data_IF_551162353660
#
_entry.id   IF_551162353660
#
_cell.length_a   1.000
_cell.length_b   1.000
_cell.length_c   1.000
_cell.angle_alpha   90.00
_cell.angle_beta   90.00
_cell.angle_gamma   90.00
#
_symmetry.space_group_name_H-M   'P 1'
#
loop_
_entity.id
_entity.type
_entity.pdbx_description
1 polymer ?
#
# COMPACT_ATOMS: atom_id res chain seq x y z
N UNK A 1 8.47 -7.70 -24.92
CA UNK A 1 8.32 -9.10 -24.03
C UNK A 1 9.04 -8.84 -22.80
N UNK A 2 8.40 -9.28 -21.77
CA UNK A 2 8.84 -9.22 -20.30
C UNK A 2 9.76 -10.82 -20.40
N UNK A 3 11.14 -10.74 -19.91
CA UNK A 3 12.05 -11.77 -19.66
C UNK A 3 12.08 -12.31 -18.73
N UNK A 4 11.86 -13.76 -19.22
CA UNK A 4 11.51 -15.01 -17.92
C UNK A 4 12.67 -14.51 -16.54
N UNK A 5 13.73 -13.79 -16.38
CA UNK A 5 14.37 -13.33 -15.41
C UNK A 5 13.07 -12.23 -14.73
N UNK A 6 13.29 -11.47 -15.63
CA UNK A 6 11.84 -10.28 -14.68
C UNK A 6 10.64 -10.96 -14.44
N UNK A 7 10.27 -11.61 -15.25
CA UNK A 7 8.95 -12.45 -14.63
C UNK A 7 9.20 -13.53 -12.92
N UNK A 8 10.29 -13.97 -12.80
CA UNK A 8 11.24 -14.52 -11.44
C UNK A 8 11.39 -13.71 -10.64
N UNK A 9 11.76 -12.91 -10.94
CA UNK A 9 12.25 -11.41 -10.04
C UNK A 9 10.90 -10.92 -9.70
N UNK A 10 9.50 -10.86 -9.73
CA UNK A 10 8.46 -9.96 -9.54
C UNK A 10 7.51 -11.22 -8.85
N UNK A 11 8.36 -12.63 -9.35
CA UNK A 11 7.29 -13.79 -8.51
C UNK A 11 8.12 -14.00 -7.01
N UNK A 12 8.94 -13.90 -6.96
CA UNK A 12 9.77 -14.17 -5.94
C UNK A 12 9.67 -12.71 -5.04
N UNK A 13 10.27 -11.66 -5.90
CA UNK A 13 9.33 -10.12 -4.75
C UNK A 13 8.31 -10.04 -4.40
N UNK A 14 7.14 -11.07 -4.96
CA UNK A 14 5.68 -10.82 -4.36
C UNK A 14 5.66 -12.16 -3.12
N UNK A 15 6.10 -12.79 -3.44
CA UNK A 15 6.15 -14.15 -2.49
C UNK A 15 7.06 -13.48 -1.08
N UNK A 16 8.39 -12.90 -1.33
CA UNK A 16 9.04 -12.66 -0.37
C UNK A 16 7.91 -11.05 0.60
N UNK A 17 7.43 -10.23 -0.18
CA UNK A 17 7.21 -8.97 0.18
C UNK A 17 5.73 -9.39 1.08
N UNK A 18 5.02 -10.10 0.04
CA UNK A 18 3.34 -10.33 1.19
C UNK A 18 3.78 -11.54 1.87
N UNK A 19 4.99 -12.26 2.06
CA UNK A 19 5.42 -13.11 3.39
C UNK A 19 5.79 -12.23 4.69
N UNK A 20 6.67 -10.70 4.54
CA UNK A 20 6.81 -9.83 5.19
C UNK A 20 5.33 -8.91 5.84
N UNK A 21 4.77 -8.39 4.47
CA UNK A 21 3.44 -7.81 5.14
C UNK A 21 2.76 -8.77 6.14
N UNK A 22 2.81 -10.20 5.70
CA UNK A 22 1.90 -11.32 6.86
C UNK A 22 2.51 -10.69 7.90
N UNK A 23 3.81 -10.87 8.28
CA UNK A 23 4.82 -11.18 9.34
C UNK A 23 4.49 -9.40 10.11
N UNK A 24 5.10 -8.40 9.60
CA UNK A 24 5.19 -7.28 10.16
C UNK A 24 4.07 -6.27 9.24
N UNK A 25 3.09 -6.41 8.62
CA UNK A 25 1.73 -6.09 8.83
C UNK A 25 2.53 -4.85 7.26
N UNK A 26 2.69 -3.89 7.56
CA UNK A 26 3.11 -2.73 6.48
C UNK A 26 4.07 -2.73 5.51
N UNK A 27 4.88 -3.29 6.29
CA UNK A 27 6.47 -3.28 5.43
C UNK A 27 6.55 -3.74 3.99
N UNK A 28 6.37 -4.93 4.30
CA UNK A 28 6.26 -5.70 2.63
C UNK A 28 5.47 -5.02 1.48
N UNK A 29 4.96 -3.99 1.70
CA UNK A 29 4.50 -2.96 0.69
C UNK A 29 5.02 -1.89 0.61
N UNK A 30 6.01 -1.35 1.52
CA UNK A 30 6.98 -0.60 1.23
C UNK A 30 7.91 -1.13 0.55
N UNK A 31 8.47 -2.17 0.39
CA UNK A 31 9.69 -2.97 0.02
C UNK A 31 9.08 -3.64 -1.50
N UNK A 32 7.78 -3.79 -1.66
CA UNK A 32 7.15 -4.34 -2.98
C UNK A 32 7.53 -3.22 -3.81
N UNK A 33 6.62 -1.66 -3.36
CA UNK A 33 6.74 -0.38 -4.03
C UNK A 33 7.66 0.31 -4.78
N UNK A 34 8.86 0.29 -3.72
CA UNK A 34 10.44 0.21 -4.06
C UNK A 34 11.03 -0.57 -4.80
N UNK A 35 10.76 -1.72 -5.08
CA UNK A 35 11.12 -2.80 -5.74
C UNK A 35 10.92 -2.67 -6.93
N UNK A 36 9.41 -2.61 -7.42
CA UNK A 36 8.61 -2.43 -8.36
C UNK A 36 9.40 -0.69 -9.12
N UNK A 37 9.45 0.22 -8.50
CA UNK A 37 9.75 1.33 -8.73
C UNK A 37 11.63 1.44 -9.57
N UNK A 38 12.09 -0.09 -9.10
CA UNK A 38 13.45 0.36 -9.84
C UNK A 38 13.57 -0.09 -10.93
N UNK A 39 12.83 -1.53 -11.38
CA UNK A 39 12.48 -2.08 -12.35
C UNK A 39 11.55 -1.98 -13.32
N UNK A 40 10.25 -1.14 -12.58
CA UNK A 40 9.14 -0.94 -13.51
C UNK A 40 8.69 0.61 -13.69
N UNK A 41 7.82 0.92 -15.14
CA UNK A 41 7.58 2.23 -15.19
C UNK A 41 6.79 2.54 -14.03
N UNK A 42 5.86 3.77 -13.71
CA UNK A 42 5.47 4.24 -12.31
C UNK A 42 4.41 3.66 -12.24
N UNK A 43 3.74 4.26 -13.45
CA UNK A 43 2.09 3.47 -13.73
C UNK A 43 1.81 1.82 -13.64
N UNK A 44 3.05 0.92 -14.02
CA UNK A 44 3.11 -0.64 -14.25
C UNK A 44 3.72 -0.74 -12.87
N UNK A 45 4.54 0.14 -12.00
CA UNK A 45 4.58 -0.51 -10.65
C UNK A 45 3.84 -0.09 -9.81
N UNK A 46 2.65 1.01 -9.86
CA UNK A 46 1.10 1.84 -9.22
C UNK A 46 0.16 0.34 -9.18
N UNK A 47 0.12 0.20 -10.50
CA UNK A 47 -1.13 -1.01 -11.08
C UNK A 47 -0.35 -2.44 -10.75
N UNK A 48 0.77 -2.98 -10.77
CA UNK A 48 1.16 -4.89 -10.05
C UNK A 48 1.34 -4.45 -8.55
N UNK A 49 1.55 -3.01 -8.15
CA UNK A 49 1.57 -3.26 -6.34
C UNK A 49 0.56 -3.42 -6.01
N UNK A 50 -0.49 -2.83 -6.64
CA UNK A 50 -1.73 -2.42 -6.44
C UNK A 50 -2.91 -3.80 -6.54
N UNK A 51 -2.74 -4.43 -7.32
CA UNK A 51 -3.16 -5.74 -7.37
C UNK A 51 -2.76 -6.71 -6.59
N UNK A 52 -1.51 -6.91 -6.67
CA UNK A 52 -0.88 -7.36 -5.36
C UNK A 52 -1.30 -7.54 -3.77
N UNK A 53 -1.36 -5.93 -3.69
CA UNK A 53 -1.66 -5.80 -2.34
C UNK A 53 -3.11 -5.28 -1.63
N UNK A 54 -3.87 -5.51 -3.08
CA UNK A 54 -5.31 -5.47 -3.33
C UNK A 54 -5.77 -7.53 -2.60
N UNK A 55 -4.69 -7.88 -3.23
CA UNK A 55 -5.00 -9.68 -3.32
C UNK A 55 -4.71 -10.07 -1.89
N UNK A 56 -3.79 -9.41 -1.63
CA UNK A 56 -2.78 -9.78 -0.04
C UNK A 56 -3.69 -9.53 0.97
N UNK A 57 -4.43 -8.04 1.23
CA UNK A 57 -5.07 -7.47 2.07
C UNK A 57 -6.36 -7.83 2.06
N UNK A 58 -6.80 -8.35 0.52
CA UNK A 58 -8.29 -8.81 0.38
C UNK A 58 -8.31 -10.29 0.90
N UNK A 59 -7.37 -11.11 0.71
CA UNK A 59 -7.34 -12.20 1.30
C UNK A 59 -7.25 -12.22 2.95
N UNK A 60 -6.57 -11.50 3.93
CA UNK A 60 -6.42 -11.33 4.66
C UNK A 60 -8.09 -10.73 5.47
N UNK A 61 -8.70 -9.82 4.52
CA UNK A 61 -9.99 -9.18 5.41
C UNK A 61 -10.70 -10.35 5.09
N UNK A 62 -11.22 -11.49 3.79
CA UNK A 62 -11.93 -12.33 3.67
C UNK A 62 -11.44 -13.02 5.22
N UNK A 63 -10.22 -13.60 5.84
CA UNK A 63 -10.17 -14.49 6.66
C UNK A 63 -10.42 -13.78 8.11
N UNK A 64 -10.49 -12.33 8.30
CA UNK A 64 -10.97 -11.74 9.62
C UNK A 64 -12.04 -10.83 9.33
N UNK A 65 -13.02 -11.64 8.42
CA UNK A 65 -14.48 -11.07 7.90
C UNK A 65 -15.21 -10.40 9.07
N UNK A 66 -15.76 -11.42 10.23
CA UNK A 66 -16.90 -11.57 11.16
C UNK A 66 -16.01 -10.48 12.34
N UNK A 67 -15.27 -9.78 12.12
CA UNK A 67 -14.52 -8.48 12.93
C UNK A 67 -14.10 -7.59 12.29
N UNK A 68 -14.79 -7.12 11.27
CA UNK A 68 -14.86 -6.02 10.39
C UNK A 68 -15.83 -5.23 11.14
N UNK A 69 -15.40 -3.78 11.14
CA UNK A 69 -16.41 -2.44 11.66
C UNK A 69 -16.53 -2.17 10.56
N UNK A 70 -17.97 -2.17 10.35
CA UNK A 70 -19.22 -1.91 8.74
C UNK A 70 -19.04 -0.59 9.10
N UNK A 71 -19.31 0.55 10.37
CA UNK A 71 -19.64 1.74 10.44
C UNK A 71 -18.84 2.55 9.63
N UNK A 72 -17.48 2.01 10.28
CA UNK A 72 -16.22 2.85 10.12
C UNK A 72 -15.84 2.52 8.47
N UNK A 73 -16.46 1.78 7.83
CA UNK A 73 -16.07 1.27 6.45
C UNK A 73 -16.90 2.07 5.35
N UNK A 74 -18.27 2.47 5.92
CA UNK A 74 -19.50 3.14 5.22
C UNK A 74 -18.32 4.25 5.15
N UNK A 75 -18.33 5.46 5.98
CA UNK A 75 -17.47 6.76 6.03
C UNK A 75 -16.30 6.74 5.45
N UNK A 76 -15.64 5.79 5.23
CA UNK A 76 -14.31 5.34 4.69
C UNK A 76 -14.38 5.44 2.81
N UNK A 77 -15.09 4.69 2.90
CA UNK A 77 -15.54 4.82 1.03
C UNK A 77 -15.65 6.35 0.45
N UNK A 78 -16.94 7.05 1.27
CA UNK A 78 -17.19 8.04 1.27
C UNK A 78 -15.65 9.08 1.12
N UNK A 79 -15.30 9.15 2.08
CA UNK A 79 -13.92 9.72 1.59
C UNK A 79 -12.77 9.19 1.11
N UNK A 80 -12.95 8.13 0.48
CA UNK A 80 -11.84 7.15 -0.43
C UNK A 80 -12.31 8.07 -2.11
N UNK A 81 -13.38 7.55 -2.11
CA UNK A 81 -14.52 8.18 -3.39
C UNK A 81 -14.15 9.72 -3.71
N UNK A 82 -14.24 10.61 -2.45
CA UNK A 82 -14.11 11.79 -2.95
C UNK A 82 -11.99 12.36 -2.77
N UNK A 83 -11.27 11.59 -2.60
CA UNK A 83 -9.46 11.70 -2.81
C UNK A 83 -9.71 11.18 -4.31
N UNK A 84 -10.67 10.12 -4.67
CA UNK A 84 -10.37 9.83 -5.75
C UNK A 84 -10.58 11.07 -7.12
N UNK A 85 -11.98 11.28 -6.64
CA UNK A 85 -12.35 12.64 -7.89
C UNK A 85 -11.66 13.20 -7.71
N UNK A 86 -11.12 13.87 -6.65
CA UNK A 86 -10.21 15.16 -6.41
C UNK A 86 -8.88 15.30 -7.59
N UNK A 87 -8.39 14.04 -7.12
CA UNK A 87 -6.99 13.60 -7.93
C UNK A 87 -7.04 13.06 -9.13
N UNK A 88 -8.64 12.78 -9.92
CA UNK A 88 -9.10 12.40 -11.17
C UNK A 88 -9.21 13.73 -11.87
N UNK A 89 -9.85 14.69 -11.36
CA UNK A 89 -10.08 16.50 -11.81
C UNK A 89 -8.58 17.12 -12.51
N UNK A 90 -7.81 16.88 -11.52
CA UNK A 90 -6.58 17.25 -12.12
C UNK A 90 -5.38 15.98 -13.11
N UNK A 91 -6.18 15.05 -12.98
CA UNK A 91 -5.18 14.01 -14.00
C UNK A 91 -3.70 13.88 -13.64
N UNK A 92 -3.60 14.14 -11.91
CA UNK A 92 -1.94 13.91 -11.68
C UNK A 92 -1.50 12.85 -11.66
N UNK A 93 -0.41 12.37 -12.59
CA UNK A 93 0.66 11.07 -12.30
C UNK A 93 1.82 11.68 -11.88
N UNK A 94 2.03 10.99 -10.91
CA UNK A 94 3.55 11.25 -10.15
C UNK A 94 4.48 10.60 -10.89
N UNK A 95 5.56 11.42 -10.98
CA UNK A 95 6.65 10.90 -11.49
C UNK A 95 7.66 10.31 -10.78
N UNK A 96 8.55 9.43 -11.24
CA UNK A 96 9.38 8.65 -10.50
C UNK A 96 10.16 9.24 -8.91
N UNK A 97 10.48 10.12 -9.18
CA UNK A 97 11.28 10.73 -8.14
C UNK A 97 10.56 10.84 -6.96
N UNK A 98 9.32 11.74 -7.42
CA UNK A 98 8.19 11.88 -6.24
C UNK A 98 7.65 10.86 -5.50
N UNK A 99 7.12 10.07 -6.21
CA UNK A 99 6.98 8.67 -5.62
C UNK A 99 8.12 8.19 -4.59
N UNK A 100 9.50 8.00 -5.14
CA UNK A 100 10.04 7.48 -4.52
C UNK A 100 10.25 7.93 -3.17
N UNK A 101 10.62 9.61 -2.98
CA UNK A 101 10.48 10.31 -1.94
C UNK A 101 9.29 10.29 -1.51
N UNK A 102 8.09 10.37 -1.54
CA UNK A 102 6.78 10.01 -0.80
C UNK A 102 6.58 9.01 -0.48
N UNK A 103 6.89 7.62 -1.19
CA UNK A 103 7.36 5.92 -0.40
C UNK A 103 7.89 6.18 1.07
N UNK A 104 8.96 6.55 0.71
CA UNK A 104 10.39 6.74 1.71
C UNK A 104 9.84 7.57 2.66
N UNK A 105 9.05 8.58 2.60
CA UNK A 105 8.41 9.64 3.96
C UNK A 105 7.30 9.13 4.73
N UNK A 106 6.68 8.48 3.98
CA UNK A 106 5.13 7.84 4.48
C UNK A 106 5.78 7.33 6.32
N UNK A 107 6.90 6.41 6.10
CA UNK A 107 7.09 6.08 7.44
C UNK A 107 7.40 6.68 8.61
N UNK A 108 8.58 8.26 8.26
CA UNK A 108 8.74 8.96 8.90
C UNK A 108 7.51 9.54 9.64
N UNK A 109 6.89 10.13 8.26
CA UNK A 109 5.48 10.97 8.91
C UNK A 109 4.69 10.33 9.75
N UNK A 110 4.90 8.74 9.76
CA UNK A 110 3.90 8.29 11.15
C UNK A 110 4.70 8.19 12.05
N UNK A 111 5.85 7.84 12.21
CA UNK A 111 6.86 8.05 12.97
C UNK A 111 6.99 9.29 14.15
N UNK A 112 6.90 10.05 13.17
CA UNK A 112 6.72 11.50 13.68
C UNK A 112 5.70 12.30 14.07
N UNK A 113 4.23 12.07 14.09
CA UNK A 113 3.07 11.62 14.64
C UNK A 113 3.14 11.74 15.87
N UNK A 114 3.40 12.87 17.02
CA UNK A 114 3.03 12.96 18.11
C UNK A 114 1.78 12.14 18.43
N UNK A 115 1.93 11.56 20.04
CA UNK A 115 0.57 10.92 20.33
C UNK A 115 -0.42 11.95 21.09
N UNK A 116 -0.24 13.15 20.70
CA UNK A 116 -1.28 14.10 20.78
C UNK A 116 -2.41 14.16 19.70
N UNK A 117 -1.79 13.68 18.38
CA UNK A 117 -2.10 13.89 17.67
C UNK A 117 -2.74 12.27 16.67
N UNK A 118 -2.36 11.48 17.44
CA UNK A 118 -3.32 10.11 17.39
C UNK A 118 -4.58 10.31 17.70
N UNK A 119 -5.25 9.38 16.05
CA UNK A 119 -6.47 9.50 15.85
C UNK A 119 -7.21 8.18 16.40
N UNK A 120 -8.78 8.77 16.26
CA UNK A 120 -9.80 7.64 16.88
C UNK A 120 -10.64 7.28 16.11
N UNK A 121 -10.44 6.20 15.07
CA UNK A 121 -11.40 6.09 13.58
C UNK A 121 -12.71 6.10 14.09
N UNK A 122 -13.14 5.59 15.25
CA UNK A 122 -14.35 5.78 15.37
C UNK A 122 -15.18 6.47 16.27
N UNK A 123 -14.55 7.62 16.00
CA UNK A 123 -14.98 9.15 15.92
C UNK A 123 -15.54 9.83 15.31
N UNK A 124 -16.96 10.46 14.63
CA UNK A 124 -17.61 11.11 13.96
C UNK A 124 -16.96 12.04 12.68
N UNK A 125 -16.52 11.76 11.80
CA UNK A 125 -16.13 12.40 10.95
C UNK A 125 -14.59 11.10 10.57
N UNK A 126 -14.08 10.90 11.46
CA UNK A 126 -12.66 10.10 11.40
C UNK A 126 -13.00 9.42 10.17
N UNK A 127 -13.89 8.29 10.16
CA UNK A 127 -13.39 7.55 9.39
C UNK A 127 -13.45 8.17 7.51
N UNK A 128 -13.90 9.09 7.43
CA UNK A 128 -14.22 9.67 6.22
C UNK A 128 -12.82 10.48 5.59
N UNK A 129 -12.53 11.44 6.96
CA UNK A 129 -10.82 12.04 6.59
C UNK A 129 -9.66 10.91 6.56
N UNK A 130 -9.77 9.77 7.35
CA UNK A 130 -9.21 8.57 7.13
C UNK A 130 -9.03 8.03 5.63
N UNK A 131 -10.09 7.79 5.10
CA UNK A 131 -10.73 7.33 3.63
C UNK A 131 -9.92 8.48 2.62
N UNK A 132 -10.18 9.65 2.79
CA UNK A 132 -9.62 10.55 1.97
C UNK A 132 -7.78 10.93 2.26
N UNK A 133 -7.36 10.82 3.43
CA UNK A 133 -5.71 11.05 3.39
C UNK A 133 -5.10 10.08 2.66
N UNK A 134 -5.96 8.57 3.29
CA UNK A 134 -4.94 7.24 3.08
C UNK A 134 -5.49 7.40 1.84
N UNK A 135 -6.28 7.59 1.11
CA UNK A 135 -6.27 6.99 -0.21
C UNK A 135 -5.44 8.20 -1.55
N UNK A 136 -5.61 9.10 -0.77
CA UNK A 136 -5.10 10.58 -1.55
C UNK A 136 -3.40 10.17 -1.79
N UNK A 137 -2.53 9.49 -0.19
CA UNK A 137 -1.40 9.21 -0.42
C UNK A 137 -1.04 7.97 -1.36
N UNK A 138 -2.22 6.94 -0.88
CA UNK A 138 -2.06 5.96 -1.81
C UNK A 138 -1.74 6.11 -3.12
N UNK A 139 -2.52 6.98 -3.68
CA UNK A 139 -2.88 6.85 -5.26
C UNK A 139 -1.54 7.94 -5.88
N UNK A 140 -0.57 8.70 -4.96
CA UNK A 140 0.50 9.31 -4.96
C UNK A 140 1.45 8.95 -4.40
N UNK A 141 1.67 8.17 -3.63
CA UNK A 141 2.97 7.67 -2.99
C UNK A 141 3.12 6.15 -3.13
N UNK A 142 1.43 5.10 -3.59
CA UNK A 142 1.61 3.97 -3.70
C UNK A 142 1.81 3.16 -2.53
N UNK A 143 1.39 3.69 -1.27
CA UNK A 143 1.56 3.47 0.00
C UNK A 143 1.40 4.08 1.12
N UNK A 144 0.52 3.79 2.07
CA UNK A 144 -0.02 4.67 3.10
C UNK A 144 -0.71 3.84 4.31
N UNK A 145 -0.16 2.91 4.47
CA UNK A 145 -0.50 1.80 5.22
C UNK A 145 0.06 2.25 7.06
N UNK A 146 1.66 3.04 6.93
CA UNK A 146 1.76 3.71 8.19
C UNK A 146 1.32 4.50 8.93
N UNK A 147 0.79 5.31 7.92
CA UNK A 147 -0.76 6.51 8.65
C UNK A 147 -1.57 6.12 8.68
N UNK A 148 -2.00 5.06 8.08
CA UNK A 148 -3.76 4.47 8.99
C UNK A 148 -3.51 3.97 10.01
N UNK A 149 -2.30 3.13 10.10
CA UNK A 149 -1.86 2.89 11.53
C UNK A 149 -2.45 3.79 12.66
N UNK A 150 -1.83 5.38 12.28
CA UNK A 150 -2.50 6.32 13.42
C UNK A 150 -3.96 6.81 13.47
N UNK A 151 -4.95 6.31 12.87
CA UNK A 151 -6.13 6.60 13.15
C UNK A 151 -6.65 5.31 14.07
N UNK A 152 -6.23 4.44 14.04
CA UNK A 152 -6.67 3.06 15.28
C UNK A 152 -5.91 3.32 16.12
N UNK A 153 -4.74 4.03 16.66
CA UNK A 153 -4.31 4.26 17.74
C UNK A 153 -5.14 4.32 19.26
N UNK A 154 -6.07 5.01 18.95
CA UNK A 154 -6.91 5.66 20.29
C UNK A 154 -7.86 4.75 20.45
N UNK A 155 -8.79 4.31 19.55
CA UNK A 155 -9.80 3.50 19.25
C UNK A 155 -9.50 2.30 20.06
N UNK A 156 -11.02 2.08 20.91
CA UNK A 156 -11.54 0.99 21.62
C UNK A 156 -11.47 -0.46 21.11
N UNK A 157 -11.01 -0.16 19.72
CA UNK A 157 -11.16 -1.43 18.91
C UNK A 157 -10.35 -2.67 19.39
N UNK A 158 -10.60 -4.02 19.95
CA UNK A 158 -9.70 -5.01 19.50
C UNK A 158 -9.18 -5.55 18.69
N UNK A 159 -7.78 -5.98 18.63
CA UNK A 159 -6.79 -6.31 17.74
C UNK A 159 -7.64 -7.14 16.63
N UNK A 160 -8.50 -7.71 16.73
CA UNK A 160 -8.98 -9.00 15.49
C UNK A 160 -9.93 -7.71 14.71
N UNK A 161 -10.49 -6.77 15.23
CA UNK A 161 -11.38 -5.59 15.13
C UNK A 161 -10.39 -4.94 14.33
N UNK A 162 -9.05 -4.22 14.66
CA UNK A 162 -8.14 -3.51 13.99
C UNK A 162 -7.42 -4.18 12.21
N UNK A 163 -7.44 -4.98 13.20
CA UNK A 163 -7.03 -5.91 11.64
C UNK A 163 -7.50 -6.22 10.66
N UNK A 164 -8.57 -6.86 10.98
CA UNK A 164 -9.67 -6.45 9.94
C UNK A 164 -9.80 -5.72 8.94
N UNK A 165 -10.31 -4.05 9.75
CA UNK A 165 -10.75 -3.23 9.47
C UNK A 165 -9.77 -2.85 8.82
N UNK A 166 -8.67 -2.50 9.05
CA UNK A 166 -7.39 -2.18 8.07
C UNK A 166 -7.41 -2.65 6.72
N UNK A 167 -7.50 -4.02 7.60
CA UNK A 167 -7.32 -4.81 5.69
C UNK A 167 -8.32 -4.65 4.82
N UNK A 168 -9.54 -4.46 5.12
CA UNK A 168 -10.63 -4.42 4.02
C UNK A 168 -10.09 -2.76 3.68
N UNK A 169 -10.25 -1.51 4.51
CA UNK A 169 -9.98 -0.27 4.22
C UNK A 169 -8.72 -0.25 3.37
N UNK A 170 -7.28 -1.23 3.82
CA UNK A 170 -6.41 -0.94 2.36
C UNK A 170 -7.03 -1.88 1.17
N UNK A 171 -7.44 -3.05 1.51
CA UNK A 171 -7.84 -3.66 -0.25
C UNK A 171 -8.90 -2.33 -0.95
N UNK A 172 -9.92 -2.05 -0.47
CA UNK A 172 -10.65 -0.89 -0.92
C UNK A 172 -9.46 0.17 -1.34
N UNK A 173 -8.66 1.10 -0.88
CA UNK A 173 -7.90 1.56 -1.58
C UNK A 173 -7.00 1.61 -2.79
N UNK A 174 -6.37 0.06 -2.43
CA UNK A 174 -5.50 -0.41 -3.40
C UNK A 174 -6.61 -0.72 -5.47
N UNK A 175 -7.75 -1.30 -4.81
CA UNK A 175 -8.80 -1.10 -6.02
C UNK A 175 -8.97 0.22 -6.31
N UNK A 176 -9.43 1.31 -5.86
CA UNK A 176 -9.24 2.41 -6.28
C UNK A 176 -7.78 3.22 -6.88
N UNK A 177 -7.40 2.86 -6.49
CA UNK A 177 -5.81 2.96 -7.46
C UNK A 177 -5.78 2.27 -8.90
N UNK A 178 -6.12 1.06 -8.83
CA UNK A 178 -6.40 0.25 -9.78
C UNK A 178 -7.40 1.02 -10.74
N UNK A 179 -8.19 1.56 -9.83
CA UNK A 179 -8.94 2.76 -11.34
C UNK A 179 -8.56 3.49 -11.78
N UNK A 180 -7.76 4.19 -10.85
CA UNK A 180 -7.23 5.60 -11.06
C UNK A 180 -6.15 5.19 -12.23
N UNK A 181 -5.20 4.66 -11.95
CA UNK A 181 -4.29 4.51 -13.25
C UNK A 181 -4.60 3.30 -14.56
N UNK A 182 -5.47 2.33 -13.96
CA UNK A 182 -5.79 1.43 -15.28
C UNK A 182 -7.14 1.84 -15.81
N UNK A 183 -7.60 3.18 -15.82
CA UNK A 183 -9.16 3.93 -16.15
C UNK A 183 -8.88 5.27 -16.39
N UNK A 184 -9.35 5.78 -15.09
CA UNK A 184 -9.06 7.04 -15.03
C UNK A 184 -8.03 8.37 -15.96
N UNK A 185 -6.78 7.99 -15.74
CA UNK A 185 -5.72 8.45 -16.10
C UNK A 185 -4.98 7.49 -17.28
N UNK A 186 -4.93 6.77 -17.71
CA UNK A 186 -4.99 5.64 -18.68
C UNK A 186 -4.27 6.83 -19.70
N UNK A 187 -5.04 7.05 -20.09
CA UNK A 187 -4.67 8.02 -21.77
C UNK A 187 -3.57 8.94 -20.81
N UNK A 188 -3.79 9.85 -20.04
CA UNK A 188 -2.59 10.76 -19.47
C UNK A 188 -1.15 9.97 -19.53
N UNK A 189 -1.28 8.61 -19.01
CA UNK A 189 0.15 7.69 -18.78
C UNK A 189 0.57 7.30 -20.19
N UNK A 190 -0.56 7.38 -21.05
CA UNK A 190 0.18 6.35 -22.49
C UNK A 190 0.30 7.58 -23.20
N UNK A 191 0.18 8.93 -23.00
CA UNK A 191 0.98 10.03 -24.33
C UNK A 191 1.80 10.19 -23.33
N UNK A 192 2.03 10.42 -22.04
CA UNK A 192 3.48 10.30 -21.15
C UNK A 192 5.00 9.68 -21.54
N UNK A 193 4.51 8.41 -21.01
CA UNK A 193 5.63 7.70 -21.46
C UNK A 193 5.15 6.63 -22.13
N UNK A 194 4.20 6.57 -23.49
CA UNK A 194 3.92 5.50 -24.78
C UNK A 194 3.29 4.15 -24.41
N UNK A 195 3.20 3.49 -24.97
CA UNK A 195 2.64 2.03 -24.94
C UNK A 195 3.37 0.87 -24.10
N UNK A 196 4.61 1.27 -23.98
CA UNK A 196 5.58 0.23 -23.04
C UNK A 196 4.94 0.74 -21.44
N UNK A 197 3.71 1.44 -21.40
CA UNK A 197 3.94 1.43 -19.76
C UNK A 197 2.56 0.04 -19.20
N UNK A 198 2.30 -0.88 -20.62
CA UNK A 198 1.65 -1.77 -19.91
C UNK A 198 1.68 -3.33 -19.93
N UNK A 199 1.91 -3.94 -18.52
CA UNK A 199 2.57 -5.09 -18.45
C UNK A 199 1.45 -5.98 -18.99
N UNK A 200 1.74 -7.35 -19.44
CA UNK A 200 0.88 -8.61 -20.05
C UNK A 200 0.19 -8.81 -18.91
N UNK A 201 -1.18 -9.01 -19.12
CA UNK A 201 -2.29 -9.58 -18.38
C UNK A 201 -2.18 -10.20 -17.59
N UNK A 202 -0.80 -11.82 -17.84
CA UNK A 202 -0.72 -12.90 -17.57
C UNK A 202 -0.17 -12.79 -16.08
N UNK A 203 1.08 -11.43 -15.93
CA UNK A 203 1.62 -10.82 -14.65
C UNK A 203 0.69 -10.78 -13.28
N UNK A 204 -0.38 -10.25 -13.65
CA UNK A 204 -1.23 -9.60 -13.09
C UNK A 204 -2.10 -11.31 -12.30
N UNK A 205 -2.45 -12.17 -12.91
CA UNK A 205 -2.85 -13.25 -12.62
C UNK A 205 -2.10 -13.83 -11.68
N UNK A 206 -0.56 -13.85 -11.81
CA UNK A 206 0.51 -14.90 -11.48
C UNK A 206 1.09 -14.20 -10.03
N UNK A 207 0.83 -12.66 -10.06
CA UNK A 207 0.91 -12.14 -8.66
C UNK A 207 -0.07 -12.78 -7.61
N UNK A 208 -1.48 -12.90 -8.15
CA UNK A 208 -2.61 -13.56 -7.23
C UNK A 208 -2.29 -14.92 -6.29
N UNK A 209 -1.57 -15.72 -6.67
CA UNK A 209 -1.00 -16.52 -6.27
C UNK A 209 0.15 -16.85 -5.05
N UNK A 210 0.96 -15.72 -6.12
CA UNK A 210 2.15 -15.54 -5.17
C UNK A 210 1.70 -14.60 -3.70
N UNK A 211 0.71 -13.64 -4.40
CA UNK A 211 0.48 -12.86 -2.85
C UNK A 211 -0.27 -13.88 -1.96
N UNK A 212 -1.43 -14.91 -1.94
CA UNK A 212 -2.06 -15.84 -1.38
C UNK A 212 -0.88 -16.48 -0.72
N UNK A 213 -0.01 -17.27 -1.09
CA UNK A 213 1.37 -18.14 -0.83
C UNK A 213 1.88 -17.32 0.35
N UNK A 214 2.48 -16.29 0.44
CA UNK A 214 3.33 -15.49 0.98
C UNK A 214 2.48 -14.69 2.14
N UNK A 215 1.31 -14.04 1.96
CA UNK A 215 0.46 -13.86 3.07
C UNK A 215 0.44 -15.19 4.06
N UNK A 216 -0.07 -16.30 3.49
CA UNK A 216 -0.66 -17.52 4.63
C UNK A 216 1.06 -17.60 5.14
N UNK A 217 1.90 -17.26 4.52
CA UNK A 217 3.28 -18.09 5.11
C UNK A 217 3.61 -17.29 6.34
N UNK A 218 3.59 -16.09 5.91
CA UNK A 218 3.98 -14.55 6.93
C UNK A 218 2.93 -14.75 7.95
N UNK A 219 1.30 -14.93 7.85
CA UNK A 219 0.18 -14.76 9.29
C UNK A 219 1.16 -16.18 9.96
N UNK A 220 1.63 -17.59 9.27
CA UNK A 220 2.10 -18.75 10.32
C UNK A 220 3.27 -18.37 10.92
N UNK A 221 4.15 -17.30 10.51
CA UNK A 221 5.39 -16.96 10.81
C UNK A 221 5.27 -15.80 12.39
N UNK A 222 4.08 -15.41 12.04
CA UNK A 222 3.71 -13.94 12.91
C UNK A 222 3.44 -15.01 14.31
N UNK A 223 2.84 -15.97 14.53
CA UNK A 223 2.00 -16.74 15.48
C UNK A 223 3.35 -17.25 16.80
N UNK A 224 4.54 -17.04 15.99
CA UNK A 224 5.82 -17.76 16.33
C UNK A 224 6.93 -16.36 17.04
N UNK A 225 6.41 -15.48 16.76
CA UNK A 225 7.22 -14.38 17.12
C UNK A 225 6.63 -13.27 18.06
N UNK A 226 7.39 -13.11 19.14
CA UNK A 226 6.82 -11.97 20.12
C UNK A 226 6.82 -10.66 19.70
N UNK A 227 6.22 -10.41 20.59
CA UNK A 227 5.32 -8.82 20.63
C UNK A 227 6.44 -8.00 20.41
N UNK A 228 7.70 -7.54 21.29
CA UNK A 228 8.38 -7.11 21.66
C UNK A 228 9.43 -6.76 20.40
N UNK A 229 9.86 -8.07 20.11
CA UNK A 229 10.51 -8.38 19.09
C UNK A 229 10.12 -7.81 17.29
N UNK A 230 8.72 -8.25 17.31
CA UNK A 230 7.91 -7.27 16.31
C UNK A 230 7.96 -6.21 16.20
N UNK A 231 7.41 -5.13 16.99
CA UNK A 231 7.63 -3.89 17.03
C UNK A 231 8.96 -3.11 16.87
N UNK A 232 10.14 -3.84 17.50
CA UNK A 232 11.11 -3.14 17.21
C UNK A 232 11.79 -3.40 15.74
N UNK A 233 11.54 -4.82 15.14
CA UNK A 233 12.25 -5.06 14.12
C UNK A 233 11.64 -4.39 12.56
N UNK A 234 10.00 -4.34 12.68
CA UNK A 234 9.03 -4.11 12.16
C UNK A 234 9.45 -2.20 11.99
N UNK A 235 9.24 -1.84 12.78
CA UNK A 235 10.00 -0.04 12.94
C UNK A 235 11.14 0.13 12.19
N UNK A 236 12.46 -0.64 12.68
CA UNK A 236 13.60 -0.44 12.05
C UNK A 236 13.40 -0.75 10.21
N UNK A 237 13.48 -2.02 10.00
CA UNK A 237 12.64 -2.16 8.83
C UNK A 237 12.05 -1.08 7.58
N UNK A 238 11.13 -0.63 8.45
CA UNK A 238 10.29 0.38 7.42
C UNK A 238 11.05 1.56 7.52
N UNK A 239 12.03 2.02 8.25
CA UNK A 239 12.45 3.34 8.53
C UNK A 239 13.46 3.47 7.59
N UNK A 240 14.82 1.93 7.30
CA UNK A 240 15.60 2.06 6.81
C UNK A 240 14.98 1.69 5.20
N UNK A 241 14.21 1.41 4.89
CA UNK A 241 13.74 1.03 3.69
C UNK A 241 13.26 2.80 3.22
N UNK A 242 12.68 3.12 4.06
CA UNK A 242 12.43 4.70 4.08
C UNK A 242 13.16 5.63 3.29
N UNK A 243 14.36 5.81 4.12
CA UNK A 243 15.68 6.46 4.16
C UNK A 243 16.02 5.78 2.93
N UNK A 244 16.28 4.72 2.46
CA UNK A 244 16.83 4.33 1.04
C UNK A 244 16.19 4.36 -0.39
N UNK A 245 14.54 4.92 -0.12
CA UNK A 245 14.07 4.90 -0.91
C UNK A 245 14.11 6.53 -1.08
N UNK A 246 14.23 7.67 0.13
CA UNK A 246 13.97 8.77 0.01
C UNK A 246 15.69 9.44 -0.32
N UNK A 247 16.63 8.86 -0.33
CA UNK A 247 17.87 8.75 -1.19
C UNK A 247 17.65 8.66 -2.82
N UNK A 248 17.48 7.26 -3.20
CA UNK A 248 17.21 7.22 -4.35
C UNK A 248 16.07 7.97 -5.21
N UNK A 249 14.87 8.35 -4.51
CA UNK A 249 14.08 10.12 -5.08
C UNK A 249 14.83 11.31 -5.21
N UNK A 250 15.90 11.57 -4.29
CA UNK A 250 16.42 12.79 -4.49
C UNK A 250 17.61 12.19 -5.46
N UNK A 251 18.47 11.11 -5.87
CA UNK A 251 19.49 11.12 -6.91
C UNK A 251 18.20 11.36 -7.93
N UNK A 252 17.08 10.93 -8.44
CA UNK A 252 16.51 10.86 -9.31
C UNK A 252 16.17 12.05 -9.64
N UNK A 253 16.11 13.12 -8.50
CA UNK A 253 15.96 14.49 -8.55
C UNK A 253 16.25 15.48 -9.38
N UNK A 254 17.68 15.22 -9.14
CA UNK A 254 19.02 15.85 -9.11
C UNK A 254 19.86 15.49 -10.25
N UNK A 255 19.43 14.31 -10.97
CA UNK A 255 20.21 13.54 -12.29
C UNK A 255 18.98 14.25 -13.51
#
# INVERSE_FOLDING_TARGET
>A
MVSAGLTALIALTVIATATLSGIFGMAGGIVLMGMFLVVLPVSSAMMLHGTTQAVSNGYRAFLTRDHIVWPVLGLYVVGAVLSLAALSAISFVPDKALVFICVGSVPFAAAALPARFALDITKPGMPMICGFIITLINLIAGVAGPLLDAFFVKSDLTRHQVVATKAVTQTLSHLLKLVYFGVLVRQVVIEANGDLTTLPWWLYLMVIPCAMIGTTVGTKVLDKISDTNFRKWSQWIILTLGAICITRGITLWVS
#
